data_IF_741520699272
#
_entry.id   IF_741520699272
#
_cell.length_a   1.000
_cell.length_b   1.000
_cell.length_c   1.000
_cell.angle_alpha   90.00
_cell.angle_beta   90.00
_cell.angle_gamma   90.00
#
_symmetry.space_group_name_H-M   'P 1'
#
loop_
_entity.id
_entity.type
_entity.pdbx_description
1 polymer ?
#
# COMPACT_ATOMS: atom_id res chain seq x y z
N UNK A 1 12.12 -5.83 7.45
CA UNK A 1 10.94 -6.14 7.74
C UNK A 1 10.12 -6.06 6.00
N UNK A 2 9.51 -6.93 5.94
CA UNK A 2 8.71 -6.65 4.63
C UNK A 2 7.73 -5.85 4.55
N UNK A 3 7.41 -4.43 4.40
CA UNK A 3 6.81 -3.60 4.77
C UNK A 3 5.48 -3.08 3.16
N UNK A 4 4.35 -3.09 3.65
CA UNK A 4 3.27 -3.07 2.63
C UNK A 4 2.82 -1.47 2.89
N UNK A 5 2.91 -0.71 1.48
CA UNK A 5 2.04 0.59 1.74
C UNK A 5 0.75 0.43 1.54
N UNK A 6 0.00 1.16 2.43
CA UNK A 6 -1.79 1.74 1.88
C UNK A 6 -1.47 2.89 1.87
N UNK A 7 -2.19 3.30 0.70
CA UNK A 7 -2.99 4.52 0.65
C UNK A 7 -3.42 4.65 -0.61
N UNK A 8 -4.23 5.69 -0.78
CA UNK A 8 -5.40 6.14 -1.66
C UNK A 8 -4.95 6.19 -2.84
N UNK A 9 -5.72 5.23 -3.93
CA UNK A 9 -5.38 5.68 -5.54
C UNK A 9 -6.42 5.84 -5.78
N UNK A 10 -7.68 5.54 -5.78
CA UNK A 10 -8.88 5.19 -6.62
C UNK A 10 -9.24 7.14 -6.43
N UNK A 11 -9.31 7.72 -7.79
CA UNK A 11 -10.14 9.19 -7.44
C UNK A 11 -8.99 10.01 -7.38
N UNK A 12 -7.61 9.79 -7.96
CA UNK A 12 -5.94 10.50 -7.53
C UNK A 12 -6.04 10.55 -9.05
N UNK A 13 -5.19 11.48 -9.34
CA UNK A 13 -3.89 11.39 -10.75
C UNK A 13 -3.02 10.32 -10.51
N UNK A 14 -3.26 9.48 -11.64
CA UNK A 14 -2.23 7.86 -11.18
C UNK A 14 -0.98 8.58 -11.35
N UNK A 15 -0.33 9.77 -12.05
CA UNK A 15 0.95 9.90 -11.68
C UNK A 15 1.79 10.99 -10.37
N UNK A 16 0.29 11.35 -9.68
CA UNK A 16 0.35 11.72 -8.40
C UNK A 16 0.54 10.79 -7.58
N UNK A 17 -0.60 9.77 -7.80
CA UNK A 17 -0.28 8.51 -6.92
C UNK A 17 1.16 7.51 -6.88
N UNK A 18 1.62 7.57 -8.20
CA UNK A 18 2.95 6.75 -8.24
C UNK A 18 3.94 7.55 -7.36
N UNK A 19 3.93 8.91 -7.64
CA UNK A 19 4.38 9.64 -7.07
C UNK A 19 4.79 9.73 -5.16
N UNK A 20 3.98 9.60 -5.05
CA UNK A 20 3.27 9.76 -3.48
C UNK A 20 4.17 8.72 -2.85
N UNK A 21 3.45 7.21 -3.65
CA UNK A 21 3.95 5.59 -3.12
C UNK A 21 5.03 5.46 -3.57
N UNK A 22 5.77 6.27 -4.41
CA UNK A 22 7.46 6.24 -4.56
C UNK A 22 8.39 7.07 -3.84
N UNK A 23 7.84 8.01 -2.96
CA UNK A 23 8.42 9.43 -2.16
C UNK A 23 8.27 7.96 -0.54
N UNK A 24 7.59 7.13 -0.22
CA UNK A 24 6.97 6.31 0.63
C UNK A 24 8.41 5.03 0.68
N UNK A 25 8.50 4.62 -0.49
CA UNK A 25 9.33 3.87 -0.95
C UNK A 25 10.74 3.93 -0.69
N UNK A 26 10.87 4.65 -1.38
CA UNK A 26 12.56 5.38 -1.04
C UNK A 26 12.69 5.25 0.47
N UNK A 27 11.88 6.05 1.06
CA UNK A 27 12.26 6.06 2.72
C UNK A 27 12.25 4.98 3.64
N UNK A 28 11.27 4.42 3.46
CA UNK A 28 11.18 3.00 3.80
C UNK A 28 12.46 1.92 3.72
N UNK A 29 12.71 1.91 2.31
CA UNK A 29 13.99 1.07 1.29
C UNK A 29 15.38 1.80 2.51
N UNK A 30 15.32 3.10 2.60
CA UNK A 30 16.61 3.78 3.42
C UNK A 30 16.45 3.40 4.65
N UNK A 31 15.48 3.32 5.25
CA UNK A 31 15.57 2.49 6.80
C UNK A 31 15.93 0.90 6.85
N UNK A 32 16.08 0.52 5.76
CA UNK A 32 16.64 -1.12 5.49
C UNK A 32 15.66 -2.10 5.34
N UNK A 33 14.17 -1.50 5.17
CA UNK A 33 12.91 -2.17 4.64
C UNK A 33 12.81 -2.87 3.37
N UNK A 34 12.44 -4.04 3.31
CA UNK A 34 12.11 -4.71 1.94
C UNK A 34 10.11 -4.10 1.30
N UNK A 35 10.48 -3.63 0.10
CA UNK A 35 8.99 -2.41 0.45
C UNK A 35 7.84 -3.21 -0.84
N UNK A 36 7.12 -3.56 -0.88
CA UNK A 36 6.31 -3.62 -1.22
C UNK A 36 5.34 -2.44 -1.79
N UNK A 37 5.09 -2.06 -2.65
CA UNK A 37 4.42 -0.56 -3.42
C UNK A 37 3.19 -1.10 -4.38
N UNK A 38 1.97 -1.12 -3.81
CA UNK A 38 1.10 -1.46 -4.78
C UNK A 38 1.26 -0.93 -6.69
N UNK A 39 1.33 0.55 -6.32
CA UNK A 39 1.50 0.96 -7.31
C UNK A 39 2.90 0.47 -8.48
N UNK A 40 3.79 -0.46 -8.00
CA UNK A 40 4.44 -1.17 -8.87
C UNK A 40 3.91 -2.69 -9.49
N UNK A 41 2.85 -3.03 -8.58
CA UNK A 41 2.82 -4.85 -8.82
C UNK A 41 1.31 -4.47 -9.42
N UNK A 42 0.81 -3.62 -9.44
CA UNK A 42 -0.63 -3.56 -9.92
C UNK A 42 -0.66 -2.54 -11.26
N UNK A 43 -0.64 -2.87 -12.62
CA UNK A 43 -1.00 -2.20 -13.75
C UNK A 43 -2.20 -1.34 -13.81
N UNK A 44 -1.31 -0.33 -14.79
CA UNK A 44 -2.86 0.80 -14.73
C UNK A 44 -3.68 0.26 -15.86
N UNK A 45 -4.81 0.78 -15.08
CA UNK A 45 -6.14 0.09 -15.68
C UNK A 45 -6.67 -0.66 -15.24
N UNK A 46 -6.01 -1.73 -14.22
CA UNK A 46 -6.75 -2.80 -13.49
C UNK A 46 -7.60 -2.31 -13.18
N UNK A 47 -9.05 -2.78 -13.07
CA UNK A 47 -10.31 -2.56 -12.33
C UNK A 47 -10.17 -3.04 -10.73
N UNK A 48 -11.01 -2.32 -10.13
CA UNK A 48 -10.92 -2.36 -8.58
C UNK A 48 -11.03 -3.59 -7.96
N UNK A 49 -11.66 -4.54 -8.53
CA UNK A 49 -11.93 -5.76 -8.03
C UNK A 49 -10.45 -6.49 -7.44
N UNK A 50 -9.60 -6.74 -9.18
CA UNK A 50 -8.91 -7.60 -9.46
C UNK A 50 -7.27 -6.57 -8.76
N UNK A 51 -7.13 -5.17 -8.80
CA UNK A 51 -6.16 -4.81 -8.24
C UNK A 51 -6.22 -4.95 -6.99
N UNK A 52 -7.93 -4.93 -6.07
CA UNK A 52 -7.76 -5.58 -4.71
C UNK A 52 -7.06 -6.76 -4.33
N UNK A 53 -7.45 -7.65 -5.32
CA UNK A 53 -7.04 -9.11 -4.89
C UNK A 53 -5.57 -8.76 -5.04
N UNK A 54 -4.89 -8.60 -5.93
CA UNK A 54 -3.40 -8.12 -5.99
C UNK A 54 -2.78 -7.91 -4.91
N UNK A 55 -3.89 -6.63 -3.93
CA UNK A 55 -3.22 -5.82 -3.07
C UNK A 55 -3.23 -6.43 -2.16
N UNK A 56 -4.47 -7.48 -2.15
CA UNK A 56 -4.48 -8.09 -0.57
C UNK A 56 -3.67 -9.57 -0.31
N UNK A 57 -3.13 -10.05 -1.35
CA UNK A 57 -1.95 -11.46 -1.60
C UNK A 57 -1.29 -10.80 -0.85
N UNK A 58 -0.23 -9.65 -1.39
CA UNK A 58 1.41 -9.26 -1.25
C UNK A 58 1.17 -8.50 0.28
N UNK A 59 -0.37 -7.76 0.74
CA UNK A 59 -0.22 -7.23 2.13
C UNK A 59 -0.29 -8.55 3.09
N UNK A 60 -1.28 -10.03 2.80
CA UNK A 60 -0.82 -11.19 3.82
C UNK A 60 0.52 -11.37 3.81
N UNK A 61 1.29 -11.04 2.74
CA UNK A 61 2.79 -12.01 2.98
C UNK A 61 3.35 -11.15 3.40
N UNK A 62 3.32 -9.59 4.63
CA UNK A 62 3.99 -8.74 4.72
C UNK A 62 4.30 -8.56 5.87
N UNK A 63 5.44 -8.09 6.57
CA UNK A 63 5.41 -8.34 8.43
C UNK A 63 4.91 -6.90 9.05
N UNK A 64 4.70 -6.13 7.90
CA UNK A 64 4.55 -4.31 8.71
C UNK A 64 3.78 -3.54 7.23
N UNK A 65 2.96 -2.89 7.57
CA UNK A 65 2.73 -2.08 7.08
C UNK A 65 3.21 -0.22 7.11
N UNK A 66 3.00 0.16 6.00
CA UNK A 66 3.27 2.06 6.28
C UNK A 66 1.82 2.22 5.95
N UNK A 67 1.13 3.72 6.43
CA UNK A 67 0.42 4.51 5.98
C UNK A 67 0.55 5.89 5.63
N UNK A 68 -0.33 6.22 3.92
CA UNK A 68 0.07 6.86 3.75
C UNK A 68 -0.65 8.21 4.55
N UNK A 69 -0.67 9.51 4.86
CA UNK A 69 -1.42 10.43 5.31
C UNK A 69 -3.30 10.70 4.51
N UNK A 70 -3.60 9.85 3.49
CA UNK A 70 -4.56 9.97 3.08
C UNK A 70 -5.38 8.67 2.49
N UNK A 71 -4.80 7.38 3.24
CA UNK A 71 -5.44 6.22 3.73
C UNK A 71 -6.57 6.19 4.14
N UNK A 72 -7.08 6.59 5.23
CA UNK A 72 -8.60 6.62 5.52
C UNK A 72 -9.58 7.09 4.96
N UNK A 73 -9.49 8.21 3.83
CA UNK A 73 -10.54 8.51 2.57
C UNK A 73 -10.36 7.47 1.54
N UNK A 74 -9.99 6.17 1.70
CA UNK A 74 -9.95 5.06 0.65
C UNK A 74 -10.13 4.33 1.09
N UNK A 75 -11.95 3.68 0.28
CA UNK A 75 -12.47 2.29 0.51
C UNK A 75 -11.45 1.28 0.38
N UNK A 76 -10.66 1.38 -0.75
CA UNK A 76 -9.52 0.42 -0.73
C UNK A 76 -8.41 0.23 0.33
N UNK A 77 -7.98 1.30 0.96
CA UNK A 77 -7.12 1.27 1.89
C UNK A 77 -7.10 1.00 3.33
N UNK A 78 -8.74 1.26 3.90
CA UNK A 78 -9.85 0.80 4.35
C UNK A 78 -9.66 -0.45 4.92
N UNK A 79 -10.27 -1.29 3.71
CA UNK A 79 -9.81 -2.90 3.28
C UNK A 79 -8.59 -3.12 3.66
N UNK A 80 -7.61 -2.70 2.94
CA UNK A 80 -6.38 -2.75 3.13
C UNK A 80 -5.91 -2.63 5.29
N UNK A 81 -6.47 -1.64 5.87
CA UNK A 81 -5.88 -1.64 7.46
C UNK A 81 -6.55 -2.20 8.10
N UNK A 82 -7.68 -2.93 8.09
CA UNK A 82 -8.83 -3.68 8.20
C UNK A 82 -7.82 -5.34 8.71
N UNK A 83 -7.53 -5.67 7.25
CA UNK A 83 -6.82 -7.01 7.56
C UNK A 83 -5.38 -6.84 8.20
N UNK A 84 -4.70 -5.57 7.85
CA UNK A 84 -3.32 -5.25 8.42
C UNK A 84 -3.46 -5.41 9.38
N UNK A 85 -4.54 -4.50 10.85
CA UNK A 85 -5.13 -4.71 11.78
C UNK A 85 -4.88 -6.61 12.56
N UNK A 86 -6.48 -7.10 11.57
CA UNK A 86 -6.51 -8.32 12.14
C UNK A 86 -5.48 -9.48 11.90
N UNK A 87 -4.44 -9.03 11.35
CA UNK A 87 -3.71 -9.89 10.97
C UNK A 87 -2.36 -9.46 12.24
N UNK A 88 -2.44 -8.41 12.48
CA UNK A 88 -1.51 -7.91 13.70
C UNK A 88 0.20 -7.46 13.36
N UNK A 89 0.26 -7.20 11.45
CA UNK A 89 1.01 -6.36 11.49
C UNK A 89 1.28 -5.27 12.01
N UNK A 90 3.15 -5.35 11.91
CA UNK A 90 3.36 -3.86 12.65
C UNK A 90 3.20 -2.66 11.99
N UNK A 91 3.09 -1.49 12.49
CA UNK A 91 2.72 -0.37 11.93
C UNK A 91 3.81 0.21 11.76
N UNK A 92 4.72 0.81 10.74
CA UNK A 92 5.31 1.51 10.61
C UNK A 92 5.60 2.65 10.68
N UNK A 93 5.83 3.87 11.43
CA UNK A 93 5.52 4.78 11.90
C UNK A 93 6.60 6.26 10.97
#
# INVERSE_FOLDING_TARGET
MKVYIIGKVTGLHYQQCCEQFEEAHVKLEERGHKVVNPMRIVPEGTGWIEAMKICLRELIDCEAFYRLPNALTSKGALCELFVATELKLTEIL
#
